data_IF_934640190969
#
_entry.id   IF_934640190969
#
_cell.length_a   1.000
_cell.length_b   1.000
_cell.length_c   1.000
_cell.angle_alpha   90.00
_cell.angle_beta   90.00
_cell.angle_gamma   90.00
#
_symmetry.space_group_name_H-M   'P 1'
#
loop_
_entity.id
_entity.type
_entity.pdbx_description
1 polymer ?
#
# COMPACT_ATOMS: atom_id res chain seq x y z
N UNK A 1 -28.28 29.29 11.30
CA UNK A 1 -26.67 29.01 11.54
C UNK A 1 -26.88 27.44 10.92
N UNK A 2 -26.22 27.20 9.47
CA UNK A 2 -26.06 25.97 8.66
C UNK A 2 -24.74 25.10 9.46
N UNK A 3 -25.27 24.05 9.84
CA UNK A 3 -24.94 22.84 10.85
C UNK A 3 -24.45 22.15 9.59
N UNK A 4 -22.97 22.42 8.84
CA UNK A 4 -22.16 21.53 7.72
C UNK A 4 -21.92 20.49 9.04
N UNK A 5 -22.44 19.37 9.06
CA UNK A 5 -22.17 18.36 9.41
C UNK A 5 -20.87 18.32 7.82
N UNK A 6 -19.37 18.17 8.32
CA UNK A 6 -19.20 17.55 8.06
C UNK A 6 -18.80 16.37 7.71
N UNK A 7 -19.33 15.88 6.78
CA UNK A 7 -20.30 13.97 6.36
C UNK A 7 -18.15 13.81 6.60
N UNK A 8 -17.84 13.17 7.62
CA UNK A 8 -16.04 12.43 7.74
C UNK A 8 -16.75 10.96 6.36
N UNK A 9 -17.06 11.12 5.39
CA UNK A 9 -17.12 9.96 4.71
C UNK A 9 -15.75 10.13 4.44
N UNK A 10 -14.80 9.28 5.27
CA UNK A 10 -13.37 8.63 4.94
C UNK A 10 -13.47 7.49 4.31
N UNK A 11 -13.50 7.60 3.04
CA UNK A 11 -13.19 6.39 1.99
C UNK A 11 -11.64 5.32 2.76
N UNK A 12 -12.00 4.48 3.34
CA UNK A 12 -10.74 3.53 4.16
C UNK A 12 -9.71 3.46 2.58
N UNK A 13 -9.25 4.68 2.16
CA UNK A 13 -8.48 3.99 1.32
C UNK A 13 -6.86 3.67 1.87
N UNK A 14 -6.89 2.36 2.79
CA UNK A 14 -5.63 2.06 3.17
C UNK A 14 -6.31 0.48 3.95
N UNK A 15 -5.20 -0.47 3.40
CA UNK A 15 -5.43 -1.64 4.12
C UNK A 15 -3.76 -2.19 4.42
N UNK A 16 -4.21 -2.97 5.69
CA UNK A 16 -2.74 -3.63 6.25
C UNK A 16 -2.79 -4.48 5.79
N UNK A 17 -2.24 -5.69 5.47
CA UNK A 17 -2.04 -7.01 5.66
C UNK A 17 -0.93 -7.35 6.48
N UNK A 18 -1.18 -8.06 7.46
CA UNK A 18 0.33 -9.18 8.14
C UNK A 18 1.07 -9.89 7.01
N UNK A 19 2.71 -9.61 7.39
CA UNK A 19 2.84 -10.52 6.67
C UNK A 19 3.17 -11.86 7.28
N UNK A 20 3.06 -13.14 6.08
CA UNK A 20 3.01 -14.43 6.23
C UNK A 20 4.64 -14.98 6.39
N UNK A 21 4.57 -16.25 6.82
CA UNK A 21 5.99 -16.91 6.87
C UNK A 21 6.55 -16.98 5.46
N UNK A 22 5.35 -17.16 4.31
CA UNK A 22 5.81 -17.49 3.21
C UNK A 22 5.72 -15.75 2.33
N UNK A 23 6.41 -15.23 2.37
CA UNK A 23 6.52 -13.79 2.28
C UNK A 23 6.36 -13.52 0.23
N UNK A 24 6.73 -14.99 -0.55
CA UNK A 24 7.11 -15.29 -2.06
C UNK A 24 6.05 -15.42 -2.24
N UNK A 25 4.80 -15.81 -1.68
CA UNK A 25 3.63 -16.44 -2.04
C UNK A 25 2.42 -15.18 -1.74
N UNK A 26 3.15 -14.03 -0.61
CA UNK A 26 2.31 -13.25 -0.22
C UNK A 26 2.43 -11.89 -1.67
N UNK A 27 4.07 -11.73 -1.93
CA UNK A 27 3.79 -10.91 -3.07
C UNK A 27 3.80 -11.20 -4.54
N UNK A 28 3.49 -12.78 -4.58
CA UNK A 28 3.07 -13.32 -6.02
C UNK A 28 1.27 -12.29 -5.89
N UNK A 29 0.67 -12.71 -4.54
CA UNK A 29 -0.94 -12.14 -4.78
C UNK A 29 -1.07 -10.60 -5.08
N UNK A 30 -0.18 -9.94 -4.19
CA UNK A 30 -0.03 -8.17 -4.63
C UNK A 30 0.28 -8.34 -5.86
N UNK A 31 1.45 -8.90 -6.51
CA UNK A 31 1.68 -8.44 -7.80
C UNK A 31 0.41 -9.08 -9.06
N UNK A 32 -0.16 -9.89 -8.62
CA UNK A 32 -1.30 -10.13 -9.27
C UNK A 32 -2.25 -9.25 -9.12
N UNK A 33 -2.90 -8.69 -7.69
CA UNK A 33 -3.50 -7.31 -7.57
C UNK A 33 -3.56 -6.35 -8.30
N UNK A 34 -2.09 -6.02 -8.39
CA UNK A 34 -1.27 -5.07 -9.02
C UNK A 34 -1.85 -5.05 -10.66
N UNK A 35 -1.58 -6.13 -11.27
CA UNK A 35 -2.20 -6.51 -12.93
C UNK A 35 -3.20 -6.27 -12.62
N UNK A 36 -4.52 -6.80 -11.56
CA UNK A 36 -5.26 -7.04 -12.19
C UNK A 36 -6.21 -5.22 -11.90
N UNK A 37 -5.68 -4.57 -10.99
CA UNK A 37 -5.96 -2.92 -11.50
C UNK A 37 -5.40 -2.39 -12.84
N UNK A 38 -3.79 -2.95 -12.68
CA UNK A 38 -3.77 -2.35 -14.16
C UNK A 38 -4.60 -2.93 -15.39
N UNK A 39 -5.24 -3.54 -15.75
CA UNK A 39 -5.88 -4.10 -16.49
C UNK A 39 -7.16 -3.42 -16.42
N UNK A 40 -7.69 -2.67 -15.34
CA UNK A 40 -8.89 -1.95 -15.69
C UNK A 40 -8.65 -0.82 -16.23
N UNK A 41 -7.21 -0.36 -16.93
CA UNK A 41 -6.67 1.33 -17.26
C UNK A 41 -6.67 2.23 -15.95
N UNK A 42 -6.16 2.26 -14.85
CA UNK A 42 -5.52 2.20 -13.75
C UNK A 42 -3.89 2.42 -13.83
N UNK A 43 -3.46 3.29 -13.21
CA UNK A 43 -1.72 3.00 -12.76
C UNK A 43 -1.95 2.61 -11.52
N UNK A 44 -0.82 1.64 -11.15
CA UNK A 44 -0.81 1.30 -9.47
C UNK A 44 1.14 1.60 -9.86
N UNK A 45 1.36 1.61 -8.19
CA UNK A 45 3.10 1.98 -7.34
C UNK A 45 2.79 0.49 -6.71
N UNK A 46 4.09 -0.14 -6.91
CA UNK A 46 4.46 -1.30 -6.78
C UNK A 46 5.62 -0.78 -5.99
N UNK A 47 5.71 -0.69 -4.66
CA UNK A 47 6.96 -0.47 -3.70
C UNK A 47 7.51 -1.77 -2.46
N UNK A 48 8.45 -1.90 -3.70
CA UNK A 48 9.66 -3.26 -2.84
C UNK A 48 10.90 -3.05 -2.39
N UNK A 49 11.57 -3.71 -1.67
CA UNK A 49 12.53 -3.66 -1.38
C UNK A 49 13.49 -4.35 -2.69
N UNK A 50 13.13 -4.98 -3.19
CA UNK A 50 13.67 -5.99 -4.15
C UNK A 50 13.08 -6.11 -5.46
N UNK A 51 13.60 -6.64 -6.37
CA UNK A 51 12.59 -7.21 -7.74
C UNK A 51 11.86 -8.38 -7.69
N UNK A 52 11.15 -8.04 -8.12
CA UNK A 52 9.58 -9.27 -8.09
C UNK A 52 10.83 -10.23 -9.15
N UNK A 53 10.98 -11.52 -8.46
CA UNK A 53 11.75 -12.63 -8.76
C UNK A 53 11.13 -13.21 -9.80
N UNK A 54 9.92 -13.45 -10.04
CA UNK A 54 8.89 -14.04 -10.97
C UNK A 54 7.79 -14.08 -11.10
N UNK A 55 7.83 -13.67 -12.55
CA UNK A 55 6.58 -12.51 -12.98
C UNK A 55 5.97 -13.95 -14.00
N UNK A 56 4.10 -14.29 -13.91
CA UNK A 56 3.93 -15.35 -14.00
C UNK A 56 3.56 -15.28 -15.57
N UNK A 57 3.87 -16.48 -16.55
CA UNK A 57 4.22 -16.38 -17.77
C UNK A 57 2.88 -15.67 -18.61
N UNK A 58 1.88 -16.14 -18.06
CA UNK A 58 0.41 -15.79 -18.46
C UNK A 58 0.30 -14.32 -18.31
N UNK A 59 1.05 -13.19 -17.54
CA UNK A 59 1.15 -11.80 -17.94
C UNK A 59 2.59 -11.31 -18.80
N UNK A 60 3.52 -11.81 -18.80
CA UNK A 60 4.22 -12.00 -19.73
C UNK A 60 3.95 -11.70 -21.35
N UNK A 61 2.76 -12.97 -21.55
CA UNK A 61 2.63 -13.22 -22.99
C UNK A 61 1.44 -12.41 -23.80
N UNK A 62 1.23 -11.41 -22.33
CA UNK A 62 -0.37 -10.55 -23.38
C UNK A 62 -0.09 -9.66 -23.19
N UNK A 63 1.11 -8.95 -22.27
CA UNK A 63 0.50 -7.73 -21.66
C UNK A 63 1.38 -6.59 -21.44
N UNK A 64 2.71 -6.27 -22.56
CA UNK A 64 3.49 -5.10 -22.61
C UNK A 64 2.69 -3.86 -21.91
N UNK A 65 1.27 -3.42 -22.37
CA UNK A 65 0.87 -2.13 -22.35
C UNK A 65 -0.14 -2.25 -20.58
N UNK A 66 0.07 -3.09 -19.82
CA UNK A 66 -0.39 -3.28 -18.53
C UNK A 66 0.76 -2.93 -17.52
N UNK A 67 2.12 -3.73 -18.13
CA UNK A 67 3.12 -3.58 -17.29
C UNK A 67 3.53 -2.37 -17.47
N UNK A 68 3.27 -1.71 -18.29
CA UNK A 68 3.85 -0.03 -18.17
C UNK A 68 3.03 1.02 -17.04
N UNK A 69 1.82 0.39 -16.89
CA UNK A 69 0.73 1.17 -15.97
C UNK A 69 1.22 1.00 -14.63
N UNK A 70 1.93 0.04 -14.36
CA UNK A 70 2.70 -0.31 -13.25
C UNK A 70 4.04 0.21 -12.76
N UNK A 71 4.13 0.78 -12.00
CA UNK A 71 5.32 1.86 -11.43
C UNK A 71 6.19 0.99 -10.33
N UNK A 72 6.99 0.21 -10.32
CA UNK A 72 7.93 -0.48 -9.31
C UNK A 72 8.92 0.41 -8.71
N UNK A 73 8.81 0.54 -7.49
CA UNK A 73 9.68 1.72 -6.81
C UNK A 73 10.78 1.05 -5.84
N UNK A 74 11.60 0.45 -6.08
CA UNK A 74 12.68 -0.38 -5.71
C UNK A 74 13.40 0.21 -4.74
N UNK A 75 13.55 0.31 -3.32
CA UNK A 75 14.65 1.05 -2.94
C UNK A 75 14.25 0.43 -1.21
N UNK A 76 15.35 0.83 -0.80
CA UNK A 76 15.52 0.09 1.04
C UNK A 76 15.48 1.33 1.78
N UNK A 77 15.49 2.61 1.48
CA UNK A 77 14.96 4.11 1.79
C UNK A 77 14.13 4.10 1.98
N UNK A 78 13.31 3.93 3.10
CA UNK A 78 11.99 4.66 3.40
C UNK A 78 11.87 6.27 3.17
N UNK A 79 13.30 7.35 3.44
CA UNK A 79 13.37 8.38 2.34
C UNK A 79 13.00 8.51 1.24
N UNK A 80 13.40 7.81 0.28
CA UNK A 80 13.56 7.83 -0.96
C UNK A 80 12.32 7.33 -1.22
N UNK A 81 11.76 6.59 -1.04
CA UNK A 81 10.02 5.69 -1.38
C UNK A 81 9.33 7.18 -1.29
N UNK A 82 9.25 8.14 0.13
CA UNK A 82 8.38 9.25 0.09
C UNK A 82 9.18 10.40 -0.53
N UNK A 83 10.27 10.74 -0.64
CA UNK A 83 10.75 11.25 -1.74
C UNK A 83 9.52 11.26 -3.16
N UNK A 84 9.91 9.54 -3.46
CA UNK A 84 9.59 9.37 -5.06
C UNK A 84 7.96 9.47 -4.86
N UNK A 85 7.26 9.42 -3.65
CA UNK A 85 6.03 9.86 -3.84
C UNK A 85 5.69 10.51 -3.93
N UNK A 86 6.33 11.73 -3.14
CA UNK A 86 5.89 13.12 -3.38
C UNK A 86 6.03 13.36 -4.82
N UNK A 87 7.15 13.40 -5.43
CA UNK A 87 7.59 13.46 -6.81
C UNK A 87 6.70 12.86 -7.96
N UNK A 88 5.73 11.93 -7.62
CA UNK A 88 4.40 11.58 -8.50
C UNK A 88 3.22 12.91 -8.71
N UNK A 89 3.27 13.45 -7.92
CA UNK A 89 2.45 14.84 -8.18
C UNK A 89 2.46 15.56 -9.39
N UNK A 90 3.94 15.37 -10.13
CA UNK A 90 4.30 16.26 -11.42
C UNK A 90 4.66 15.05 -12.46
N UNK A 91 3.93 13.79 -12.28
CA UNK A 91 3.72 13.16 -13.38
C UNK A 91 2.41 13.18 -13.87
N UNK A 92 2.45 12.78 -15.11
CA UNK A 92 1.04 12.98 -16.61
C UNK A 92 0.05 11.78 -15.97
N UNK A 93 0.05 11.33 -15.18
CA UNK A 93 -0.59 10.49 -14.45
C UNK A 93 -1.14 10.64 -12.84
N UNK A 94 -2.12 9.88 -12.09
CA UNK A 94 -2.52 9.60 -11.01
C UNK A 94 -2.85 8.47 -10.63
N UNK A 95 -1.84 7.68 -10.07
CA UNK A 95 -2.07 6.29 -9.57
C UNK A 95 -3.68 6.05 -8.59
N UNK A 96 -4.19 5.27 -8.62
CA UNK A 96 -5.44 4.31 -8.04
C UNK A 96 -5.37 3.31 -6.91
N UNK A 97 -3.76 2.77 -7.53
CA UNK A 97 -3.42 1.71 -5.79
C UNK A 97 -1.98 1.92 -5.83
N UNK A 98 -1.41 2.15 -4.52
CA UNK A 98 -0.48 2.19 -4.09
C UNK A 98 -0.20 0.89 -3.03
N UNK A 99 0.86 0.45 -3.69
CA UNK A 99 1.00 -0.83 -2.94
C UNK A 99 2.81 -1.30 -2.02
N UNK A 100 2.55 -0.99 -0.83
CA UNK A 100 4.03 -1.05 0.10
C UNK A 100 4.37 -2.38 0.31
N UNK A 101 5.42 -3.03 0.21
CA UNK A 101 5.64 -4.37 0.79
C UNK A 101 6.53 -4.45 1.91
N UNK A 102 6.25 -5.29 2.75
CA UNK A 102 6.84 -5.76 4.13
C UNK A 102 7.94 -4.15 4.84
N UNK A 103 6.76 -3.02 5.51
CA UNK A 103 7.66 -1.91 5.99
C UNK A 103 8.95 -1.79 6.82
N UNK A 104 8.12 -3.17 7.33
CA UNK A 104 9.77 -3.16 8.50
C UNK A 104 10.99 -3.75 8.03
N UNK A 105 11.22 -3.90 6.46
CA UNK A 105 12.53 -4.21 5.84
C UNK A 105 13.22 -2.56 5.63
N UNK A 106 11.97 -1.59 5.36
CA UNK A 106 12.59 -0.30 5.09
C UNK A 106 12.88 0.68 6.55
N UNK A 107 12.24 0.33 7.67
CA UNK A 107 12.42 0.94 8.68
C UNK A 107 13.32 0.34 9.59
N UNK A 108 13.15 -0.86 10.38
CA UNK A 108 14.30 -1.21 10.52
C UNK A 108 15.58 -0.96 10.57
N UNK A 109 16.03 -0.31 11.27
CA UNK A 109 17.38 -0.06 11.33
C UNK A 109 18.25 -1.03 12.56
N UNK A 110 19.64 -1.75 12.31
CA UNK A 110 20.15 -2.47 13.73
C UNK A 110 20.10 -1.04 14.71
N UNK A 111 19.98 -1.44 15.95
CA UNK A 111 19.95 -0.74 17.07
C UNK A 111 19.10 -0.01 17.12
N UNK A 112 18.48 0.11 16.31
CA UNK A 112 16.66 1.10 16.85
C UNK A 112 15.93 0.89 17.90
N UNK A 113 15.81 1.64 18.97
CA UNK A 113 15.20 1.43 19.92
C UNK A 113 13.34 1.60 19.57
N UNK A 114 12.49 0.88 20.42
CA UNK A 114 11.40 0.28 20.49
C UNK A 114 10.42 1.68 20.14
N UNK A 115 10.95 3.05 20.49
CA UNK A 115 10.09 4.28 20.67
C UNK A 115 10.49 5.21 19.08
N UNK A 116 12.07 4.58 18.85
CA UNK A 116 12.29 5.19 17.65
C UNK A 116 11.13 4.99 16.08
N UNK A 117 11.28 3.70 16.35
CA UNK A 117 10.41 2.52 15.45
C UNK A 117 9.24 2.59 15.38
N UNK A 118 8.40 3.21 16.34
CA UNK A 118 7.31 3.67 16.31
C UNK A 118 6.90 4.70 15.99
N UNK A 119 7.64 5.91 16.31
CA UNK A 119 7.75 7.09 15.84
C UNK A 119 7.80 7.00 14.16
N UNK A 120 8.97 6.20 13.78
CA UNK A 120 9.19 6.07 12.12
C UNK A 120 8.37 5.45 11.46
N UNK A 121 7.77 4.34 11.76
CA UNK A 121 6.47 3.68 10.76
C UNK A 121 5.06 4.73 11.09
N UNK A 122 4.90 5.61 12.13
CA UNK A 122 3.95 6.62 12.14
C UNK A 122 4.44 7.40 11.26
N UNK A 123 5.18 8.51 11.10
CA UNK A 123 5.78 9.11 10.41
C UNK A 123 5.67 8.69 8.57
N UNK A 124 6.23 7.71 8.36
CA UNK A 124 5.89 6.76 6.92
C UNK A 124 4.45 6.58 6.62
N UNK A 125 3.75 5.76 7.43
CA UNK A 125 2.26 5.46 7.26
C UNK A 125 1.61 6.63 6.89
N UNK A 126 2.00 7.78 7.75
CA UNK A 126 0.87 9.08 7.73
C UNK A 126 1.26 10.04 6.45
N UNK A 127 2.62 9.86 5.92
CA UNK A 127 2.98 10.19 4.52
C UNK A 127 2.37 9.83 3.24
N UNK A 128 3.00 8.30 3.16
CA UNK A 128 2.10 7.42 2.58
C UNK A 128 0.62 8.18 2.22
N UNK A 129 -0.12 8.15 3.09
CA UNK A 129 -1.61 8.11 3.12
C UNK A 129 -2.05 9.88 2.33
N UNK A 130 -0.53 10.58 3.08
CA UNK A 130 -1.42 12.39 2.56
C UNK A 130 -0.91 11.95 1.35
N UNK A 131 -0.08 11.10 0.71
CA UNK A 131 0.27 11.12 -0.62
C UNK A 131 -1.10 10.42 -1.59
N UNK A 132 -1.15 9.11 -0.76
CA UNK A 132 -3.08 8.53 -1.04
C UNK A 132 -3.98 9.44 -1.42
N UNK A 133 -3.96 10.22 -0.59
CA UNK A 133 -5.35 11.42 0.28
C UNK A 133 -5.04 12.73 -1.11
N UNK A 134 -4.12 13.03 -1.51
CA UNK A 134 -3.87 13.57 -2.63
C UNK A 134 -4.36 13.08 -4.32
N UNK A 135 -3.68 12.24 -4.39
CA UNK A 135 -4.22 11.13 -5.61
C UNK A 135 -5.59 10.85 -5.64
N UNK A 136 -6.53 10.39 -4.59
CA UNK A 136 -7.66 10.00 -4.39
C UNK A 136 -8.56 11.87 -4.76
N UNK A 137 -8.43 12.65 -4.12
CA UNK A 137 -8.57 13.73 -4.42
C UNK A 137 -9.08 14.48 -6.29
N UNK A 138 -7.72 14.23 -6.57
CA UNK A 138 -7.40 14.09 -7.84
C UNK A 138 -8.13 13.09 -9.11
N UNK A 139 -8.77 11.94 -8.63
CA UNK A 139 -9.52 10.83 -8.66
C UNK A 139 -10.74 11.00 -8.74
N UNK A 140 -11.10 11.79 -7.60
CA UNK A 140 -12.89 11.47 -7.30
C UNK A 140 -13.16 10.72 -5.88
N UNK A 141 -12.15 10.28 -5.32
CA UNK A 141 -12.00 9.50 -4.03
C UNK A 141 -11.42 8.22 -4.56
N UNK A 142 -10.90 8.15 -5.17
CA UNK A 142 -10.86 6.24 -5.82
C UNK A 142 -9.07 5.77 -5.81
N UNK A 143 -8.43 6.50 -5.25
CA UNK A 143 -6.95 5.91 -4.75
C UNK A 143 -6.88 4.98 -3.56
N UNK A 144 -6.26 3.88 -3.54
CA UNK A 144 -6.23 3.03 -2.18
C UNK A 144 -4.85 2.72 -2.02
N UNK A 145 -4.97 2.32 -1.03
CA UNK A 145 -3.71 1.73 -0.47
C UNK A 145 -3.59 0.55 0.12
N UNK A 146 -2.60 -0.50 -0.08
CA UNK A 146 -2.13 -1.15 0.81
C UNK A 146 -0.56 -1.46 1.10
N UNK A 147 -0.90 -1.59 2.64
CA UNK A 147 0.47 -1.62 3.20
C UNK A 147 0.95 -3.27 3.64
N UNK A 148 1.60 -3.83 3.86
CA UNK A 148 2.07 -5.32 4.45
C UNK A 148 3.25 -5.17 5.65
N UNK A 149 3.10 -5.35 6.17
CA UNK A 149 3.93 -5.36 7.68
C UNK A 149 3.83 -7.12 8.75
N UNK A 150 5.02 -6.90 9.17
CA UNK A 150 4.80 -8.28 10.33
C UNK A 150 4.22 -7.58 11.49
N UNK A 151 3.37 -8.97 11.72
CA UNK A 151 2.73 -9.05 12.70
C UNK A 151 3.35 -8.81 14.16
N UNK A 152 4.25 -8.58 14.51
CA UNK A 152 5.06 -7.94 15.85
C UNK A 152 4.74 -6.29 15.83
N UNK A 153 5.10 -5.72 14.68
CA UNK A 153 4.64 -4.32 14.87
C UNK A 153 3.57 -3.90 14.59
N UNK A 154 2.46 -4.48 14.20
CA UNK A 154 0.85 -4.41 14.32
C UNK A 154 0.92 -5.06 16.10
N UNK A 155 1.40 -5.31 16.41
CA UNK A 155 0.99 -6.11 17.90
C UNK A 155 1.67 -4.96 19.28
N UNK A 156 3.15 -4.56 18.61
CA UNK A 156 3.85 -4.12 19.80
C UNK A 156 3.98 -2.19 19.02
N UNK A 157 3.26 -2.17 18.04
CA UNK A 157 3.24 -0.68 17.73
C UNK A 157 1.89 -0.17 18.42
N UNK A 158 1.81 0.41 19.64
CA UNK A 158 0.28 1.91 19.55
C UNK A 158 1.15 2.23 18.44
N UNK A 159 0.91 2.45 17.05
CA UNK A 159 1.06 3.46 15.93
C UNK A 159 -0.02 3.87 16.37
N UNK A 160 -0.08 5.00 16.08
CA UNK A 160 -1.32 6.54 16.40
C UNK A 160 -1.96 5.95 15.18
N UNK A 161 -2.77 5.32 15.36
CA UNK A 161 -3.78 4.07 13.65
C UNK A 161 -4.95 4.93 14.26
N UNK A 162 -5.69 5.13 15.34
CA UNK A 162 -7.04 5.17 15.96
C UNK A 162 -7.98 6.35 15.05
N UNK A 163 -6.76 7.71 14.62
CA UNK A 163 -7.14 8.68 13.98
C UNK A 163 -7.39 8.04 11.95
N UNK A 164 -6.85 7.18 12.16
CA UNK A 164 -6.34 6.49 10.56
C UNK A 164 -6.95 5.28 10.02
N UNK A 165 -7.57 4.16 10.90
CA UNK A 165 -7.43 3.49 11.17
C UNK A 165 -8.99 2.59 11.42
N UNK A 166 -9.58 2.02 11.03
CA UNK A 166 -10.71 1.04 11.74
C UNK A 166 -9.89 -0.33 11.86
N UNK A 167 -10.53 -0.85 13.00
CA UNK A 167 -10.10 -2.74 12.97
C UNK A 167 -10.05 -3.13 11.83
N UNK A 168 -10.53 -3.01 11.58
CA UNK A 168 -11.68 -3.59 10.22
C UNK A 168 -10.59 -3.45 8.95
N UNK A 169 -9.62 -2.36 8.72
CA UNK A 169 -8.60 -2.12 7.54
C UNK A 169 -6.92 -3.16 7.70
N UNK A 170 -7.17 -4.16 8.82
CA UNK A 170 -5.92 -4.77 9.35
C UNK A 170 -6.61 -6.77 8.75
N UNK A 171 -5.93 -6.96 7.94
CA UNK A 171 -6.04 -8.65 7.47
C UNK A 171 -5.17 -9.50 7.58
N UNK A 172 -5.20 -10.65 8.40
CA UNK A 172 -4.26 -11.42 8.62
C UNK A 172 -3.92 -12.10 7.24
N UNK A 173 -2.41 -11.99 7.02
CA UNK A 173 -1.76 -12.65 5.58
C UNK A 173 -2.57 -14.00 5.39
N UNK A 174 -2.74 -14.86 6.26
CA UNK A 174 -3.22 -15.68 6.44
C UNK A 174 -4.89 -16.42 6.01
N UNK A 175 -5.10 -15.11 5.89
CA UNK A 175 -7.05 -15.61 5.03
C UNK A 175 -6.80 -14.94 3.72
N UNK A 176 -5.76 -14.61 3.25
CA UNK A 176 -5.44 -14.15 1.71
C UNK A 176 -4.93 -14.63 1.27
N UNK A 177 -5.50 -16.20 0.43
CA UNK A 177 -5.30 -16.72 -0.88
C UNK A 177 -4.97 -17.08 -1.96
N UNK A 178 -5.64 -15.46 -2.89
CA UNK A 178 -5.58 -15.73 -4.03
C UNK A 178 -5.59 -13.89 -4.21
N UNK A 179 -5.61 -12.98 -5.01
CA UNK A 179 -5.59 -12.03 -5.86
C UNK A 179 -7.63 -11.42 -5.44
N UNK A 180 -8.42 -12.37 -5.62
CA UNK A 180 -9.73 -12.10 -5.65
C UNK A 180 -9.75 -11.68 -3.99
N UNK A 181 -9.09 -12.26 -2.91
CA UNK A 181 -9.55 -12.14 -1.69
C UNK A 181 -9.05 -10.16 -1.33
N UNK A 182 -7.60 -9.83 -1.95
CA UNK A 182 -7.64 -8.97 -2.05
C UNK A 182 -8.18 -7.84 -2.26
N UNK A 183 -8.88 -7.79 -3.12
CA UNK A 183 -9.74 -7.33 -4.15
C UNK A 183 -11.18 -6.88 -3.37
N UNK A 184 -11.88 -8.26 -2.80
CA UNK A 184 -12.87 -8.35 -2.37
C UNK A 184 -12.92 -7.23 -1.02
N UNK A 185 -11.65 -7.38 0.09
CA UNK A 185 -11.41 -6.68 0.96
C UNK A 185 -11.14 -5.79 1.14
N UNK A 186 -10.54 -4.88 -0.33
CA UNK A 186 -10.42 -3.65 -0.44
C UNK A 186 -11.95 -2.78 -1.18
N UNK A 187 -12.75 -3.79 -1.29
CA UNK A 187 -14.52 -2.99 -1.83
C UNK A 187 -15.00 -3.01 -0.38
N UNK A 188 -14.83 -3.90 0.69
CA UNK A 188 -15.44 -3.54 1.81
C UNK A 188 -14.89 -2.59 2.91
N UNK A 189 -13.66 -2.04 2.64
CA UNK A 189 -12.55 -0.98 2.52
C UNK A 189 -13.30 0.39 1.68
N UNK A 190 -13.89 0.46 1.03
CA UNK A 190 -14.11 1.41 -0.19
C UNK A 190 -15.61 1.70 0.16
#
# INVERSE_FOLDING_TARGET
MANDIIQNTRSNNLMIIEDERNQKRLQHILFETAVRYATGNKHVIFVTEKPIDSVPSEVLSNYSSIYKKIIFVYSKSAEAILLKLNDIKAWNFTPSLVIVESIQNLLRKPGSSGEDLNFSYSVFLSSVLDSVCYYSRKQGDRSQCIITMARDVIETGHLIVEPFFQQQNVIPGRSINTCSDVLDALRECG
#
